data_IF_705893315059
#
_entry.id   IF_705893315059
#
_cell.length_a   1.000
_cell.length_b   1.000
_cell.length_c   1.000
_cell.angle_alpha   90.00
_cell.angle_beta   90.00
_cell.angle_gamma   90.00
#
_symmetry.space_group_name_H-M   'P 1'
#
loop_
_entity.id
_entity.type
_entity.pdbx_description
1 polymer ?
#
# COMPACT_ATOMS: atom_id res chain seq x y z
N UNK A 1 2.45 20.07 -10.94
CA UNK A 1 2.37 19.06 -11.14
C UNK A 1 1.10 18.08 -10.93
N UNK A 2 1.10 17.87 -12.33
CA UNK A 2 -0.31 16.44 -12.26
C UNK A 2 -0.53 16.04 -10.89
N UNK A 3 -2.16 16.10 -11.15
CA UNK A 3 -3.07 15.10 -9.83
C UNK A 3 -2.09 13.77 -10.01
N UNK A 4 -1.69 12.78 -8.82
CA UNK A 4 -1.66 11.41 -8.82
C UNK A 4 -3.00 10.83 -9.06
N UNK A 5 -3.12 9.60 -10.33
CA UNK A 5 -3.78 8.65 -10.80
C UNK A 5 -3.39 7.69 -10.36
N UNK A 6 -3.10 7.00 -9.77
CA UNK A 6 -2.07 5.64 -9.59
C UNK A 6 -2.91 4.34 -8.99
N UNK A 7 -2.01 3.14 -9.14
CA UNK A 7 -2.17 2.01 -8.29
C UNK A 7 -1.14 1.64 -7.64
N UNK A 8 -0.91 0.75 -6.58
CA UNK A 8 -0.33 -0.42 -5.40
C UNK A 8 -0.10 -1.24 -6.65
N UNK A 9 1.47 -1.46 -6.69
CA UNK A 9 2.39 -3.20 -7.44
C UNK A 9 2.18 -3.78 -6.01
N UNK A 10 1.67 -4.14 -4.62
CA UNK A 10 1.39 -4.68 -4.08
C UNK A 10 1.50 -6.35 -3.91
N UNK A 11 1.94 -7.29 -3.25
CA UNK A 11 2.14 -8.69 -2.99
C UNK A 11 3.27 -9.40 -4.60
N UNK A 12 4.11 -7.68 -5.58
CA UNK A 12 5.07 -8.23 -5.56
C UNK A 12 6.47 -8.14 -5.53
N UNK A 13 7.07 -7.81 -4.78
CA UNK A 13 8.62 -7.40 -3.70
C UNK A 13 8.53 -7.55 -2.28
N UNK A 14 7.06 -7.39 -1.68
CA UNK A 14 6.61 -7.41 -0.89
C UNK A 14 5.44 -8.47 -0.37
N UNK A 15 5.54 -9.99 -0.06
CA UNK A 15 4.72 -10.62 0.14
C UNK A 15 3.13 -10.73 0.70
N UNK A 16 2.15 -10.42 0.96
CA UNK A 16 0.94 -10.64 1.32
C UNK A 16 0.33 -11.86 0.95
N UNK A 17 0.23 -13.08 1.60
CA UNK A 17 -0.43 -14.31 1.91
C UNK A 17 -2.27 -14.43 1.35
N UNK A 18 -2.73 -13.35 1.61
CA UNK A 18 -4.18 -13.33 1.42
C UNK A 18 -4.15 -13.02 -0.47
N UNK A 19 -3.53 -12.60 -0.54
CA UNK A 19 -3.39 -11.81 -2.32
C UNK A 19 -3.03 -13.00 -2.98
N UNK A 20 -1.99 -13.99 -2.76
CA UNK A 20 -1.49 -14.69 -3.65
C UNK A 20 -1.12 -16.27 -2.05
N UNK A 21 -1.68 -17.02 -1.90
CA UNK A 21 -1.42 -18.11 -0.84
C UNK A 21 -0.30 -19.15 -1.47
N UNK A 22 -0.62 -19.29 -2.69
CA UNK A 22 0.26 -20.67 -3.38
C UNK A 22 1.88 -20.79 -3.14
N UNK A 23 2.61 -19.97 -2.62
CA UNK A 23 3.73 -19.66 -2.19
C UNK A 23 4.18 -19.77 -0.56
N UNK A 24 3.12 -19.86 -0.07
CA UNK A 24 2.71 -19.91 1.50
C UNK A 24 2.36 -21.42 1.68
N UNK A 25 1.69 -22.17 0.37
CA UNK A 25 0.63 -23.89 0.81
C UNK A 25 2.19 -24.82 1.18
N UNK A 26 1.92 -25.67 2.23
CA UNK A 26 2.57 -25.90 3.16
C UNK A 26 3.43 -25.75 3.68
N UNK A 27 3.71 -24.76 4.03
CA UNK A 27 5.19 -23.89 4.76
C UNK A 27 4.76 -23.77 6.45
N UNK A 28 3.65 -23.36 6.72
CA UNK A 28 2.86 -22.81 8.17
C UNK A 28 3.14 -21.59 8.12
N UNK A 29 3.53 -21.24 7.49
CA UNK A 29 3.94 -19.52 7.03
C UNK A 29 2.84 -18.41 6.87
N UNK A 30 2.64 -17.76 7.98
CA UNK A 30 1.28 -16.78 7.44
C UNK A 30 1.53 -15.42 7.09
N UNK A 31 3.12 -15.17 7.11
CA UNK A 31 4.21 -13.64 6.56
C UNK A 31 5.41 -14.29 6.14
N UNK A 32 6.05 -13.49 5.40
CA UNK A 32 6.98 -13.03 4.64
C UNK A 32 8.14 -13.90 5.55
N UNK A 33 8.40 -13.03 6.91
CA UNK A 33 9.38 -13.23 7.51
C UNK A 33 9.22 -14.85 7.90
N UNK A 34 8.02 -15.91 8.68
CA UNK A 34 7.90 -16.87 8.42
C UNK A 34 8.82 -17.62 7.80
N UNK A 35 8.14 -17.08 6.44
CA UNK A 35 8.29 -18.22 5.22
C UNK A 35 9.63 -18.19 4.65
N UNK A 36 10.25 -17.25 5.18
CA UNK A 36 12.16 -17.09 4.84
C UNK A 36 12.74 -18.04 6.02
N UNK A 37 12.20 -17.89 7.14
CA UNK A 37 12.50 -19.15 8.26
C UNK A 37 12.14 -20.20 8.33
N UNK A 38 10.81 -20.85 7.39
CA UNK A 38 10.64 -22.20 7.53
C UNK A 38 10.99 -23.04 5.87
N UNK A 39 11.08 -22.23 5.52
CA UNK A 39 11.92 -23.05 3.69
C UNK A 39 13.08 -22.60 3.96
N UNK A 40 13.78 -23.51 3.75
CA UNK A 40 15.33 -23.41 2.93
C UNK A 40 15.65 -22.98 1.67
N UNK A 41 16.51 -21.85 1.74
CA UNK A 41 17.31 -20.75 0.97
C UNK A 41 17.19 -21.41 -0.89
N UNK A 42 17.95 -22.35 -0.73
CA UNK A 42 17.79 -23.26 -1.97
C UNK A 42 16.49 -23.67 -2.46
N UNK A 43 15.51 -23.70 -1.95
CA UNK A 43 14.05 -23.99 -2.45
C UNK A 43 12.71 -23.09 -2.53
N UNK A 44 12.88 -21.93 -1.36
CA UNK A 44 12.66 -20.56 -1.47
C UNK A 44 13.16 -19.68 -2.20
N UNK A 45 14.41 -19.28 -2.68
CA UNK A 45 14.87 -18.48 -3.95
C UNK A 45 14.25 -18.45 -4.95
N UNK A 46 14.09 -19.68 -5.86
CA UNK A 46 13.75 -20.03 -6.93
C UNK A 46 12.73 -19.75 -7.44
N UNK A 47 11.42 -20.41 -5.92
CA UNK A 47 10.01 -19.79 -6.05
C UNK A 47 9.83 -18.11 -5.98
N UNK A 48 10.59 -17.65 -5.02
CA UNK A 48 10.39 -15.93 -4.80
C UNK A 48 11.13 -15.19 -6.45
N UNK A 49 12.09 -16.12 -7.08
CA UNK A 49 12.64 -15.55 -8.53
C UNK A 49 11.20 -15.63 -9.08
N UNK A 50 10.67 -16.63 -9.77
CA UNK A 50 9.44 -17.26 -10.43
C UNK A 50 8.69 -16.31 -10.55
N UNK A 51 7.80 -15.75 -8.86
CA UNK A 51 7.31 -15.08 -8.72
C UNK A 51 7.57 -13.46 -8.95
N UNK A 52 8.23 -13.24 -8.70
CA UNK A 52 8.69 -11.58 -9.07
C UNK A 52 8.81 -11.58 -10.44
N UNK A 53 9.85 -12.99 -11.54
CA UNK A 53 9.84 -12.77 -12.56
C UNK A 53 7.97 -12.64 -13.54
N UNK A 54 7.45 -13.29 -13.24
CA UNK A 54 6.28 -13.36 -13.53
C UNK A 54 4.91 -12.72 -12.86
N UNK A 55 5.09 -12.11 -11.97
CA UNK A 55 3.24 -11.35 -11.33
C UNK A 55 3.26 -10.18 -11.89
N UNK A 56 4.50 -9.25 -11.91
CA UNK A 56 4.45 -7.68 -12.16
C UNK A 56 5.15 -8.00 -13.38
N UNK A 57 5.07 -7.55 -14.75
CA UNK A 57 6.02 -7.81 -15.97
C UNK A 57 5.99 -6.45 -17.10
N UNK A 58 6.27 -5.95 -17.92
CA UNK A 58 5.88 -5.17 -18.58
C UNK A 58 5.06 -4.70 -19.52
N UNK A 59 4.16 -5.73 -19.26
CA UNK A 59 2.88 -5.89 -20.08
C UNK A 59 1.56 -4.81 -18.84
N UNK A 60 2.50 -5.21 -17.50
CA UNK A 60 0.86 -4.64 -16.66
C UNK A 60 1.83 -2.72 -16.34
N UNK A 61 2.76 -2.70 -17.08
CA UNK A 61 3.03 -1.00 -17.16
C UNK A 61 2.47 -0.46 -18.12
N UNK A 62 1.97 -1.22 -19.55
CA UNK A 62 1.57 -0.19 -20.84
C UNK A 62 0.10 -0.46 -20.26
N UNK A 63 -0.60 -1.99 -19.24
CA UNK A 63 -1.90 -1.59 -19.60
C UNK A 63 -2.47 -0.66 -18.23
N UNK A 64 -1.56 -0.64 -17.32
CA UNK A 64 -1.54 0.78 -16.06
C UNK A 64 -1.61 2.21 -17.30
N UNK A 65 -1.14 2.32 -17.78
CA UNK A 65 -0.81 3.72 -18.80
C UNK A 65 -2.13 3.48 -19.45
N UNK A 66 -2.33 2.53 -20.16
CA UNK A 66 -3.53 2.82 -21.10
C UNK A 66 -5.11 2.76 -20.95
N UNK A 67 -5.23 2.86 -19.48
CA UNK A 67 -6.37 3.07 -18.47
C UNK A 67 -5.85 4.31 -17.83
N UNK A 68 -5.25 5.49 -17.90
CA UNK A 68 -5.15 6.81 -18.24
C UNK A 68 -4.45 7.08 -16.82
N UNK A 69 -4.08 6.25 -15.86
CA UNK A 69 -3.07 5.89 -14.57
C UNK A 69 -1.97 7.08 -15.14
N UNK A 70 -1.14 7.48 -14.00
CA UNK A 70 0.30 7.95 -14.51
C UNK A 70 1.22 7.62 -13.52
N UNK A 71 0.92 7.23 -12.57
CA UNK A 71 2.06 6.70 -11.56
C UNK A 71 1.64 5.30 -10.68
N UNK A 72 2.55 4.89 -10.28
CA UNK A 72 2.90 3.37 -9.45
C UNK A 72 3.00 3.24 -8.34
N UNK A 73 2.52 3.42 -7.57
CA UNK A 73 3.11 2.79 -6.23
C UNK A 73 3.97 1.40 -5.98
N UNK A 74 5.42 1.35 -5.28
CA UNK A 74 5.80 0.06 -5.17
C UNK A 74 6.53 -0.16 -3.76
N UNK A 75 5.66 -1.35 -2.62
CA UNK A 75 6.03 -1.75 -1.88
C UNK A 75 7.48 -1.96 -2.16
N UNK A 76 8.45 -1.81 -1.58
CA UNK A 76 9.95 -2.55 -1.58
C UNK A 76 10.25 -3.02 0.12
N UNK A 77 10.89 -3.84 0.36
CA UNK A 77 10.86 -4.70 1.49
C UNK A 77 12.53 -3.94 2.22
N UNK A 78 12.64 -4.10 3.58
CA UNK A 78 13.81 -3.58 3.88
C UNK A 78 15.15 -4.47 3.52
N UNK A 79 14.83 -5.43 3.21
CA UNK A 79 15.88 -6.52 2.54
C UNK A 79 16.23 -6.25 1.12
N UNK A 80 15.42 -5.35 0.55
CA UNK A 80 15.43 -5.30 -1.07
C UNK A 80 16.92 -5.44 -1.56
N UNK A 81 17.94 -5.28 -1.06
CA UNK A 81 19.75 -4.95 -1.31
C UNK A 81 20.42 -6.15 -1.39
N UNK A 82 19.75 -7.39 -0.37
CA UNK A 82 20.14 -8.66 -0.60
C UNK A 82 20.85 -9.31 0.71
N UNK A 83 20.89 -7.85 1.33
CA UNK A 83 22.02 -7.82 2.39
C UNK A 83 21.55 -8.21 4.19
N UNK A 84 20.27 -9.21 4.03
CA UNK A 84 19.44 -9.73 5.51
C UNK A 84 19.28 -10.75 4.86
N UNK A 85 20.17 -11.71 5.82
CA UNK A 85 19.66 -13.37 5.41
C UNK A 85 18.37 -13.63 6.39
N UNK A 86 17.65 -14.51 5.66
CA UNK A 86 17.76 -15.36 4.96
C UNK A 86 16.85 -14.98 3.60
N UNK A 87 16.74 -13.64 3.75
CA UNK A 87 15.45 -13.28 2.49
C UNK A 87 16.94 -13.06 0.94
N UNK A 88 16.19 -13.24 -0.02
CA UNK A 88 16.29 -12.54 -1.37
C UNK A 88 15.92 -11.71 -1.75
N UNK A 89 17.34 -10.67 -1.68
CA UNK A 89 17.59 -9.33 -2.43
C UNK A 89 16.43 -9.24 -3.78
N UNK A 90 15.88 -8.08 -3.92
CA UNK A 90 15.25 -7.67 -5.19
C UNK A 90 15.24 -6.43 -6.24
N UNK A 91 16.34 -5.81 -6.10
CA UNK A 91 16.69 -4.73 -6.80
C UNK A 91 16.66 -4.48 -7.66
N UNK A 92 16.70 -5.59 -8.48
CA UNK A 92 16.83 -5.69 -9.68
C UNK A 92 14.97 -5.56 -10.52
N UNK A 93 14.62 -5.96 -10.03
CA UNK A 93 13.01 -5.67 -10.27
C UNK A 93 12.46 -4.25 -9.84
N UNK A 94 12.90 -3.42 -9.31
CA UNK A 94 12.78 -2.22 -8.92
C UNK A 94 13.42 -1.40 -10.60
N UNK A 95 14.62 -1.70 -10.13
CA UNK A 95 15.31 -1.51 -11.71
C UNK A 95 14.49 -1.14 -13.02
N UNK A 96 13.71 -2.27 -12.91
CA UNK A 96 13.15 -2.78 -14.61
C UNK A 96 12.10 -2.38 -14.67
N UNK A 97 11.23 -2.01 -13.10
CA UNK A 97 10.31 -1.32 -13.14
C UNK A 97 10.49 0.38 -13.79
N UNK A 98 11.69 1.03 -13.06
CA UNK A 98 11.66 2.57 -13.35
C UNK A 98 11.99 2.20 -15.13
N UNK A 99 12.40 1.14 -15.71
CA UNK A 99 12.41 1.46 -17.26
C UNK A 99 11.16 1.12 -18.10
N UNK A 100 10.26 0.31 -17.25
CA UNK A 100 9.36 -0.13 -17.85
C UNK A 100 8.32 1.55 -17.71
N UNK A 101 8.33 2.22 -16.29
CA UNK A 101 8.00 3.57 -16.72
C UNK A 101 8.03 4.32 -17.43
N UNK A 102 9.60 4.39 -17.44
CA UNK A 102 9.93 5.42 -18.50
C UNK A 102 9.32 5.29 -19.87
N UNK A 103 9.53 4.10 -20.49
CA UNK A 103 8.79 3.54 -21.39
C UNK A 103 7.24 3.87 -21.79
N UNK A 104 6.25 4.25 -20.67
CA UNK A 104 4.96 4.07 -20.76
C UNK A 104 4.63 5.59 -19.81
N UNK A 105 5.80 6.46 -19.69
CA UNK A 105 5.28 7.64 -19.18
C UNK A 105 4.34 7.45 -17.66
N UNK A 106 4.77 6.60 -17.65
CA UNK A 106 4.50 6.57 -15.71
C UNK A 106 6.00 7.21 -14.65
N UNK A 107 5.37 7.51 -13.49
CA UNK A 107 6.22 8.01 -12.44
C UNK A 107 6.37 6.90 -11.40
N UNK A 108 7.09 6.70 -10.69
CA UNK A 108 7.59 5.86 -9.48
C UNK A 108 7.50 6.53 -8.28
N UNK A 109 6.90 5.71 -7.40
CA UNK A 109 6.42 6.30 -5.35
C UNK A 109 7.14 4.63 -5.19
N UNK A 110 8.57 5.10 -4.68
CA UNK A 110 8.94 3.70 -3.77
C UNK A 110 8.67 3.76 -2.48
N UNK A 111 7.93 2.75 -2.11
CA UNK A 111 7.53 2.90 -0.52
C UNK A 111 8.26 2.06 -0.14
N UNK A 112 9.02 2.18 1.05
CA UNK A 112 9.68 1.33 2.45
C UNK A 112 8.35 0.70 2.86
N UNK A 113 8.55 -0.61 2.52
CA UNK A 113 6.83 -1.32 2.73
C UNK A 113 7.04 -2.04 4.67
N UNK A 114 8.26 -3.01 4.86
CA UNK A 114 8.21 -3.52 5.51
C UNK A 114 9.36 -2.98 6.55
N UNK A 115 9.61 -3.41 7.87
CA UNK A 115 11.10 -3.17 8.23
C UNK A 115 11.35 -4.25 9.50
N UNK A 116 12.72 -4.49 9.61
CA UNK A 116 13.19 -5.44 10.94
C UNK A 116 12.60 -5.52 11.88
N UNK A 117 11.87 -6.46 12.84
CA UNK A 117 11.27 -6.23 13.75
C UNK A 117 9.21 -5.76 13.46
N UNK A 118 9.51 -5.39 12.61
CA UNK A 118 7.60 -5.25 12.23
C UNK A 118 7.42 -3.81 12.84
N UNK A 119 7.18 -2.94 12.03
CA UNK A 119 6.20 -1.39 12.30
C UNK A 119 4.71 -1.43 12.77
N UNK A 120 3.98 -2.24 12.64
CA UNK A 120 2.73 -2.50 12.39
C UNK A 120 2.02 -3.79 12.95
N UNK A 121 2.88 -5.01 13.37
CA UNK A 121 2.45 -6.12 13.47
C UNK A 121 1.23 -7.09 12.91
N UNK A 122 1.21 -6.51 11.59
CA UNK A 122 0.23 -6.67 10.60
C UNK A 122 1.43 -8.16 9.90
N UNK A 123 0.66 -8.82 8.97
CA UNK A 123 1.50 -9.34 7.78
C UNK A 123 1.85 -8.93 6.64
N UNK A 124 1.90 -7.89 5.84
CA UNK A 124 1.62 -7.09 5.49
C UNK A 124 3.13 -6.12 5.44
N UNK A 125 3.42 -5.63 7.50
CA UNK A 125 4.52 -5.47 7.69
C UNK A 125 5.49 -6.50 7.44
N UNK A 126 5.52 -7.50 7.04
CA UNK A 126 6.30 -8.52 6.97
C UNK A 126 6.50 -9.86 8.08
N UNK A 127 6.13 -9.29 9.41
CA UNK A 127 6.01 -10.32 10.28
C UNK A 127 5.06 -9.95 11.33
N UNK A 128 3.71 -10.94 11.34
CA UNK A 128 2.53 -10.91 12.18
C UNK A 128 2.73 -10.65 13.36
N UNK A 129 1.96 -10.07 14.34
CA UNK A 129 2.11 -10.23 15.88
C UNK A 129 3.15 -9.27 16.23
N UNK A 130 4.35 -9.04 15.78
CA UNK A 130 5.82 -8.57 16.23
C UNK A 130 5.49 -7.27 15.87
N UNK A 131 5.98 -6.17 16.75
CA UNK A 131 6.24 -4.60 16.34
C UNK A 131 7.28 -4.19 17.29
N UNK A 132 8.20 -3.99 17.45
CA UNK A 132 9.68 -3.96 17.43
C UNK A 132 10.58 -3.07 16.68
N UNK A 133 10.35 -2.82 15.86
CA UNK A 133 11.75 -2.29 15.03
C UNK A 133 11.99 -0.44 15.68
N UNK A 134 10.68 0.10 16.09
CA UNK A 134 10.82 1.84 16.77
C UNK A 134 11.45 1.33 17.99
N UNK A 135 12.27 -0.12 18.86
CA UNK A 135 12.35 0.00 19.74
C UNK A 135 13.71 -0.64 19.70
N UNK A 136 14.50 -1.00 18.54
CA UNK A 136 15.65 -1.41 18.25
C UNK A 136 16.91 -0.33 17.43
N UNK A 137 17.82 0.40 18.09
CA UNK A 137 18.28 1.84 17.36
C UNK A 137 19.09 1.40 16.14
N UNK A 138 19.54 -0.01 16.50
CA UNK A 138 20.26 -0.44 15.17
C UNK A 138 19.59 -0.97 14.10
N UNK A 139 18.31 -1.34 13.63
CA UNK A 139 17.60 -1.17 12.97
C UNK A 139 16.54 -0.03 12.62
N UNK A 140 16.83 1.03 13.28
CA UNK A 140 15.85 2.12 12.83
C UNK A 140 17.18 2.58 11.70
N UNK A 141 18.59 2.38 12.69
CA UNK A 141 19.92 2.96 11.50
C UNK A 141 19.72 2.38 9.99
N UNK A 142 19.74 0.75 10.43
CA UNK A 142 19.63 0.28 9.14
C UNK A 142 18.46 0.29 8.07
N UNK A 143 17.37 0.82 8.45
CA UNK A 143 16.12 1.48 7.90
C UNK A 143 16.74 2.61 7.14
N UNK A 144 17.25 3.22 8.05
CA UNK A 144 17.74 4.84 7.05
C UNK A 144 18.81 5.01 6.18
N UNK A 145 19.65 3.42 6.50
CA UNK A 145 20.99 3.50 5.31
C UNK A 145 20.01 2.72 3.93
N UNK A 146 19.32 1.85 4.11
CA UNK A 146 18.43 1.47 3.05
C UNK A 146 17.80 2.79 2.23
N UNK A 147 16.78 3.80 2.73
CA UNK A 147 16.66 4.66 2.22
C UNK A 147 17.96 5.65 1.41
N UNK A 148 18.73 5.92 1.90
CA UNK A 148 19.39 6.05 1.57
C UNK A 148 20.14 5.95 0.20
N UNK A 149 20.53 4.71 0.22
CA UNK A 149 20.74 3.81 -0.78
C UNK A 149 20.15 3.74 -1.85
N UNK A 150 18.17 3.81 -1.68
CA UNK A 150 16.92 4.16 -2.71
C UNK A 150 17.77 5.03 -3.19
N UNK A 151 17.89 6.38 -2.72
CA UNK A 151 17.84 7.84 -2.81
C UNK A 151 18.88 7.69 -3.95
N UNK A 152 19.63 7.23 -3.44
CA UNK A 152 21.50 7.53 -4.14
C UNK A 152 21.19 6.95 -5.54
N UNK A 153 20.48 5.64 -5.64
CA UNK A 153 20.37 4.67 -6.87
C UNK A 153 19.09 5.64 -7.94
N UNK A 154 18.19 5.97 -7.17
CA UNK A 154 17.31 6.75 -8.43
C UNK A 154 17.31 8.22 -8.50
N UNK A 155 18.14 8.67 -7.92
CA UNK A 155 18.23 10.33 -7.80
C UNK A 155 18.02 10.85 -8.96
N UNK A 156 18.85 10.58 -9.82
CA UNK A 156 18.95 11.15 -11.57
C UNK A 156 17.61 10.19 -12.05
N UNK A 157 16.77 9.05 -11.77
CA UNK A 157 15.73 8.95 -12.73
C UNK A 157 15.00 9.94 -13.01
N UNK A 158 14.10 10.46 -13.97
CA UNK A 158 13.41 11.11 -14.45
C UNK A 158 12.02 10.59 -13.99
N UNK A 159 11.82 9.08 -13.94
CA UNK A 159 10.80 8.33 -13.27
C UNK A 159 10.42 8.23 -12.14
N UNK A 160 11.79 8.94 -11.19
CA UNK A 160 11.24 8.88 -9.60
C UNK A 160 10.19 10.12 -9.21
N UNK A 161 9.28 9.48 -8.55
CA UNK A 161 8.07 10.22 -7.82
C UNK A 161 8.56 10.95 -7.04
N UNK A 162 9.02 9.66 -6.25
CA UNK A 162 9.51 10.34 -4.95
C UNK A 162 9.78 8.95 -4.25
N UNK A 163 9.63 9.07 -2.64
CA UNK A 163 10.28 8.04 -1.73
C UNK A 163 9.15 8.66 -0.74
N UNK A 164 8.41 7.37 -0.56
CA UNK A 164 7.68 7.32 1.00
C UNK A 164 8.37 6.07 2.12
N UNK A 165 8.87 6.93 3.31
CA UNK A 165 9.92 6.91 3.74
C UNK A 165 9.67 5.21 5.21
N UNK A 166 8.30 5.23 5.25
CA UNK A 166 8.04 3.88 6.05
C UNK A 166 6.32 3.54 6.12
N UNK A 167 6.15 2.65 5.76
CA UNK A 167 4.10 2.27 5.32
C UNK A 167 3.39 2.07 6.98
N UNK A 168 2.46 2.49 7.04
CA UNK A 168 2.09 2.07 8.11
C UNK A 168 2.31 1.92 9.43
N UNK A 169 3.31 3.03 10.08
CA UNK A 169 3.66 2.91 11.46
C UNK A 169 2.73 2.95 12.58
N UNK A 170 2.62 1.53 13.15
CA UNK A 170 1.19 1.64 13.86
C UNK A 170 0.79 2.35 15.31
N UNK A 171 -0.38 3.43 15.10
CA UNK A 171 -0.58 3.91 15.86
C UNK A 171 -0.90 3.08 17.45
N UNK A 172 -1.27 4.02 18.69
CA UNK A 172 -1.88 3.28 20.03
C UNK A 172 -2.64 2.74 20.06
N UNK A 173 -4.28 3.48 19.32
CA UNK A 173 -5.33 3.03 18.71
C UNK A 173 -5.63 1.76 17.91
N UNK A 174 -5.15 2.10 17.41
CA UNK A 174 -5.03 0.53 16.04
C UNK A 174 -4.21 -0.45 16.22
N UNK A 175 -3.40 -0.11 17.47
CA UNK A 175 -2.21 -1.64 17.86
C UNK A 175 -3.37 -2.37 18.93
N UNK A 176 -3.66 -1.33 19.80
CA UNK A 176 -4.81 -1.41 20.63
C UNK A 176 -6.10 -2.76 20.06
N UNK A 177 -6.43 -2.14 18.85
CA UNK A 177 -7.41 -3.10 18.42
C UNK A 177 -7.44 -4.11 17.30
N UNK A 178 -5.69 -4.57 17.32
CA UNK A 178 -5.22 -4.97 16.00
C UNK A 178 -5.83 -6.66 16.06
N UNK A 179 -6.12 -7.50 15.42
CA UNK A 179 -5.86 -8.94 15.62
C UNK A 179 -4.76 -9.21 15.20
N UNK A 180 -3.93 -9.15 15.14
CA UNK A 180 -2.89 -9.26 14.53
C UNK A 180 -2.08 -9.79 15.37
N UNK A 181 -1.73 -8.72 16.76
CA UNK A 181 -1.09 -8.39 17.57
C UNK A 181 -1.30 -10.23 18.52
N UNK A 182 -2.17 -10.44 18.47
CA UNK A 182 -2.08 -12.31 19.11
C UNK A 182 -1.53 -13.24 18.60
N UNK A 183 -1.43 -13.26 17.06
CA UNK A 183 -1.22 -14.25 16.10
C UNK A 183 0.43 -14.52 16.00
N UNK A 184 1.00 -13.47 16.29
CA UNK A 184 2.73 -14.23 16.16
C UNK A 184 2.84 -15.56 16.23
N UNK A 185 3.88 -16.26 15.41
CA UNK A 185 3.59 -17.44 15.31
C UNK A 185 5.39 -17.81 16.81
N UNK A 186 5.74 -16.59 16.87
CA UNK A 186 6.34 -16.91 18.32
C UNK A 186 6.46 -15.91 19.35
N UNK A 187 6.12 -16.79 20.36
CA UNK A 187 5.28 -15.90 21.42
C UNK A 187 6.50 -14.81 21.88
N UNK A 188 7.66 -15.68 22.33
CA UNK A 188 8.69 -14.93 22.87
C UNK A 188 9.21 -13.22 21.85
N UNK A 189 9.30 -14.43 20.53
CA UNK A 189 9.87 -12.62 20.02
C UNK A 189 9.13 -11.87 19.40
N UNK A 190 7.77 -12.22 19.92
CA UNK A 190 6.56 -10.96 20.25
C UNK A 190 6.68 -10.56 21.78
N UNK A 191 7.33 -10.69 22.57
CA UNK A 191 7.39 -10.51 23.60
C UNK A 191 7.70 -8.90 24.31
N UNK A 192 6.90 -7.95 24.74
CA UNK A 192 7.53 -6.44 24.19
C UNK A 192 7.47 -5.79 23.20
N UNK A 193 6.82 -6.03 22.38
CA UNK A 193 6.26 -5.69 21.21
C UNK A 193 4.91 -4.22 21.81
N UNK A 194 5.32 -3.25 20.72
CA UNK A 194 4.64 -2.33 21.46
C UNK A 194 4.17 -0.94 19.66
N UNK A 195 3.08 -0.29 19.99
CA UNK A 195 2.90 0.68 18.95
C UNK A 195 4.42 1.81 18.54
N UNK A 196 4.23 2.26 17.58
CA UNK A 196 5.38 3.57 17.41
C UNK A 196 4.69 4.84 17.47
N UNK A 197 5.20 5.33 19.15
CA UNK A 197 5.10 6.35 19.51
C UNK A 197 4.62 7.94 18.76
N UNK A 198 4.43 8.71 18.63
CA UNK A 198 4.57 10.21 17.82
C UNK A 198 5.37 10.56 18.18
N UNK A 199 6.22 10.76 19.52
CA UNK A 199 7.38 11.29 19.69
C UNK A 199 8.87 10.49 18.93
N UNK A 200 8.55 9.48 18.93
CA UNK A 200 9.86 8.56 17.92
C UNK A 200 9.56 8.68 16.53
N UNK A 201 8.47 8.87 15.99
CA UNK A 201 7.99 8.74 14.49
C UNK A 201 8.17 10.23 14.08
N UNK A 202 7.78 11.19 14.62
CA UNK A 202 8.68 12.35 14.48
C UNK A 202 10.26 13.02 14.44
N UNK A 203 11.08 11.94 15.18
CA UNK A 203 12.41 12.02 15.56
C UNK A 203 13.00 11.38 13.86
N UNK A 204 12.60 10.26 13.76
CA UNK A 204 12.53 9.32 12.67
C UNK A 204 12.03 10.17 11.12
N UNK A 205 11.11 10.55 11.00
CA UNK A 205 10.83 11.19 9.92
C UNK A 205 11.71 12.83 9.62
N UNK A 206 12.43 13.97 10.81
CA UNK A 206 13.04 14.49 10.59
C UNK A 206 14.65 14.00 10.31
N UNK A 207 14.76 12.59 10.85
CA UNK A 207 16.15 12.27 10.42
C UNK A 207 16.07 11.73 8.76
N UNK A 208 15.27 11.11 8.90
CA UNK A 208 14.54 10.82 7.20
C UNK A 208 15.15 11.45 5.99
N UNK A 209 13.83 12.71 6.29
CA UNK A 209 14.17 14.10 5.92
C UNK A 209 15.32 14.41 5.68
N UNK A 210 15.99 14.65 6.68
CA UNK A 210 17.60 15.22 6.67
C UNK A 210 18.62 14.70 6.08
N UNK A 211 18.49 13.35 5.87
CA UNK A 211 19.27 12.31 5.07
C UNK A 211 19.26 12.16 3.28
N UNK A 212 17.49 12.02 3.41
CA UNK A 212 17.48 11.67 1.39
C UNK A 212 17.23 13.42 1.14
N UNK A 213 16.80 14.38 2.00
CA UNK A 213 17.33 15.67 1.07
C UNK A 213 18.74 15.81 0.56
N UNK A 214 19.50 15.63 1.58
CA UNK A 214 20.83 15.74 1.05
C UNK A 214 21.34 14.98 -0.37
N UNK A 215 20.64 14.08 -0.47
CA UNK A 215 20.53 12.70 -1.44
C UNK A 215 19.80 13.63 -2.93
N UNK A 216 18.69 13.56 -2.69
CA UNK A 216 17.39 13.65 -3.56
C UNK A 216 17.02 15.39 -3.46
N UNK A 217 17.48 15.79 -5.18
CA UNK A 217 16.68 17.14 -5.73
C UNK A 217 15.47 17.59 -5.15
N UNK A 218 15.33 18.36 -5.13
CA UNK A 218 14.13 19.19 -4.41
C UNK A 218 12.69 18.85 -4.96
N UNK A 219 12.89 18.71 -6.42
CA UNK A 219 11.77 18.07 -7.52
C UNK A 219 11.68 16.60 -6.85
N UNK A 220 12.45 15.93 -6.08
CA UNK A 220 11.38 14.32 -5.65
C UNK A 220 11.25 14.95 -4.31
N UNK A 221 9.74 13.59 -4.23
CA UNK A 221 9.24 13.80 -3.22
C UNK A 221 9.44 13.24 -2.12
N UNK A 222 9.62 13.58 -0.74
CA UNK A 222 9.87 12.53 0.42
C UNK A 222 8.68 12.59 0.78
N UNK A 223 7.35 11.56 0.95
CA UNK A 223 6.52 10.70 1.01
C UNK A 223 6.25 10.60 2.81
N UNK A 224 5.29 11.10 3.55
CA UNK A 224 5.32 10.33 4.93
C UNK A 224 4.02 10.00 5.37
N UNK A 225 3.78 8.54 5.74
CA UNK A 225 2.68 8.22 6.03
C UNK A 225 2.40 9.08 7.59
N UNK A 226 0.83 8.81 7.57
CA UNK A 226 0.23 9.66 8.53
C UNK A 226 0.13 8.74 9.84
N UNK A 227 0.67 7.91 9.69
CA UNK A 227 1.14 6.58 11.13
C UNK A 227 -0.58 6.71 11.62
N UNK A 228 -1.28 6.58 11.16
CA UNK A 228 -2.96 6.41 11.68
C UNK A 228 -3.53 7.78 12.26
N UNK A 229 -2.77 8.57 11.84
CA UNK A 229 -2.96 10.28 13.14
C UNK A 229 -2.81 11.19 12.03
N UNK A 230 -3.98 11.39 10.97
CA UNK A 230 -3.92 12.76 9.82
C UNK A 230 -4.03 13.96 10.51
N UNK A 231 -4.26 14.39 11.80
CA UNK A 231 -4.39 15.76 12.30
C UNK A 231 -3.01 16.31 12.68
N UNK A 232 -2.57 15.04 13.25
CA UNK A 232 -1.58 15.19 14.06
C UNK A 232 -0.16 15.83 13.49
N UNK A 233 -0.47 15.72 11.76
CA UNK A 233 0.74 16.32 11.44
C UNK A 233 0.47 18.35 10.93
N UNK A 234 -0.79 18.43 11.00
CA UNK A 234 -0.81 20.19 11.33
C UNK A 234 0.55 20.72 10.22
N UNK A 235 0.85 21.93 11.07
CA UNK A 235 2.23 22.00 10.29
C UNK A 235 3.57 21.67 10.44
N UNK A 236 3.41 20.18 11.37
CA UNK A 236 4.51 19.77 11.51
C UNK A 236 5.89 20.06 10.30
N UNK A 237 5.37 19.44 9.27
CA UNK A 237 6.66 19.65 8.42
C UNK A 237 6.75 21.10 7.77
N UNK A 238 5.83 22.25 8.03
CA UNK A 238 5.85 23.45 7.58
C UNK A 238 6.77 24.32 8.97
N UNK A 239 6.94 23.84 9.43
CA UNK A 239 8.07 24.72 11.40
C UNK A 239 9.40 23.55 11.59
N UNK A 240 9.62 22.40 10.71
CA UNK A 240 10.64 21.73 10.48
C UNK A 240 11.10 22.11 9.38
N UNK A 241 11.13 23.28 8.52
CA UNK A 241 11.54 23.37 6.98
C UNK A 241 11.37 22.60 5.89
N UNK A 242 10.77 21.30 5.90
CA UNK A 242 10.61 20.77 5.21
C UNK A 242 9.87 21.15 3.44
N UNK A 243 10.88 20.59 2.61
CA UNK A 243 10.48 20.85 1.16
C UNK A 243 9.86 19.80 0.57
N UNK A 244 9.21 19.90 -0.39
CA UNK A 244 8.40 19.10 -0.89
C UNK A 244 8.13 17.80 -0.48
N UNK A 245 7.32 17.80 0.15
CA UNK A 245 6.60 16.66 1.19
C UNK A 245 5.10 16.67 0.87
N UNK A 246 5.22 15.39 0.80
CA UNK A 246 3.62 14.93 0.82
C UNK A 246 3.03 13.56 2.41
N UNK A 247 1.99 14.15 2.76
CA UNK A 247 1.41 13.28 3.36
C UNK A 247 0.76 11.65 2.58
N UNK A 248 1.14 10.65 3.11
CA UNK A 248 0.05 9.48 2.74
C UNK A 248 -0.76 9.05 4.06
N UNK A 249 -2.32 8.95 3.31
CA UNK A 249 -2.83 8.34 4.27
C UNK A 249 -3.57 7.00 3.65
N UNK A 250 -4.39 6.56 4.25
CA UNK A 250 -5.16 5.14 3.95
C UNK A 250 -6.58 5.07 4.21
N UNK A 251 -7.14 4.84 3.63
CA UNK A 251 -8.60 5.28 3.71
C UNK A 251 -9.44 3.87 2.99
N UNK A 252 -9.80 2.78 3.93
CA UNK A 252 -10.84 1.79 3.37
C UNK A 252 -12.64 1.88 4.19
N UNK A 253 -13.28 1.84 3.18
CA UNK A 253 -14.61 1.42 3.86
C UNK A 253 -14.67 0.05 4.85
N UNK A 254 -14.13 -0.85 4.18
CA UNK A 254 -13.95 -2.13 4.66
C UNK A 254 -13.95 -1.94 6.55
N UNK A 255 -12.67 -1.19 6.85
CA UNK A 255 -12.27 -0.94 7.83
C UNK A 255 -13.03 0.17 8.62
N UNK A 256 -14.08 0.80 8.07
CA UNK A 256 -15.21 1.52 8.96
C UNK A 256 -16.20 0.36 9.03
N UNK A 257 -16.47 -0.77 8.23
CA UNK A 257 -17.70 -1.83 8.47
C UNK A 257 -16.74 -2.19 9.63
N UNK A 258 -15.85 -3.35 9.51
CA UNK A 258 -15.06 -3.98 10.74
C UNK A 258 -15.09 -3.14 11.72
N UNK A 259 -15.08 -1.86 12.11
CA UNK A 259 -15.24 -1.06 13.94
C UNK A 259 -16.91 -0.85 13.77
N UNK A 260 -17.25 -0.50 12.89
CA UNK A 260 -18.73 -0.08 13.20
C UNK A 260 -20.03 -1.19 12.68
N UNK A 261 -19.50 -2.46 12.15
CA UNK A 261 -20.37 -3.89 11.90
C UNK A 261 -21.62 -2.43 10.93
N UNK A 262 -21.92 -1.53 10.61
CA UNK A 262 -22.96 -0.90 9.87
C UNK A 262 -22.72 -1.27 8.37
N UNK A 263 -23.25 -1.83 7.54
CA UNK A 263 -23.34 -1.95 6.08
C UNK A 263 -24.41 -0.94 5.48
N UNK A 264 -24.59 0.30 5.28
CA UNK A 264 -25.19 0.91 4.39
C UNK A 264 -24.68 2.15 3.70
N UNK A 265 -25.17 2.46 2.59
CA UNK A 265 -24.47 3.51 1.94
C UNK A 265 -24.63 5.04 2.36
N UNK A 266 -25.81 5.20 2.94
CA UNK A 266 -25.53 6.32 3.72
C UNK A 266 -24.98 6.18 4.89
N UNK A 267 -24.14 5.46 5.85
CA UNK A 267 -23.18 5.59 6.31
C UNK A 267 -21.78 5.28 5.98
N UNK A 268 -21.87 4.83 4.40
CA UNK A 268 -20.61 5.09 3.51
C UNK A 268 -20.19 6.48 3.31
N UNK A 269 -21.20 7.61 2.69
CA UNK A 269 -21.30 8.34 2.55
C UNK A 269 -20.79 9.38 4.12
N UNK A 270 -21.80 9.71 4.55
CA UNK A 270 -21.00 9.93 5.89
C UNK A 270 -19.62 9.64 6.41
N UNK A 271 -18.89 8.67 6.62
CA UNK A 271 -17.88 8.29 6.52
C UNK A 271 -16.64 8.92 5.49
N UNK A 272 -16.96 8.92 4.23
CA UNK A 272 -16.26 9.74 3.09
C UNK A 272 -16.10 10.68 3.49
N UNK A 273 -17.64 11.74 3.83
CA UNK A 273 -17.54 13.21 3.61
C UNK A 273 -16.70 13.26 5.03
N UNK A 274 -16.71 12.42 6.39
CA UNK A 274 -16.03 12.86 7.15
C UNK A 274 -14.21 12.98 6.88
N UNK A 275 -14.11 11.90 6.02
CA UNK A 275 -12.55 11.96 5.72
C UNK A 275 -11.83 12.95 4.78
N UNK A 276 -13.12 13.46 4.00
CA UNK A 276 -12.64 14.48 2.67
C UNK A 276 -12.76 15.64 3.85
N UNK A 277 -13.34 15.56 4.61
CA UNK A 277 -12.92 17.29 6.13
C UNK A 277 -12.14 17.18 6.10
N UNK A 278 -11.55 15.97 6.97
CA UNK A 278 -10.09 15.52 7.60
C UNK A 278 -9.11 16.05 6.48
N UNK A 279 -9.18 15.59 5.25
CA UNK A 279 -8.27 15.71 4.03
C UNK A 279 -8.19 17.32 3.56
N UNK A 280 -8.95 17.80 3.69
CA UNK A 280 -9.03 19.14 2.78
C UNK A 280 -8.29 19.99 4.78
N UNK A 281 -8.29 19.75 5.80
CA UNK A 281 -7.76 20.37 7.19
C UNK A 281 -5.99 20.36 6.88
N UNK A 282 -5.77 19.14 6.80
CA UNK A 282 -4.33 18.38 6.53
C UNK A 282 -3.89 19.19 5.42
N UNK A 283 -4.46 19.12 4.20
CA UNK A 283 -4.23 20.01 3.02
C UNK A 283 -3.59 21.40 2.92
N UNK A 284 -4.14 22.46 3.82
CA UNK A 284 -4.19 23.61 4.74
C UNK A 284 -2.16 23.41 4.92
N UNK A 285 -1.45 22.71 5.05
CA UNK A 285 -0.40 22.93 5.05
C UNK A 285 0.44 22.44 4.68
N UNK A 286 0.57 20.52 4.51
CA UNK A 286 0.89 19.62 3.42
C UNK A 286 0.10 18.74 2.75
N UNK A 287 0.52 18.87 1.31
CA UNK A 287 -0.44 18.06 -0.01
C UNK A 287 -0.45 16.55 1.05
N UNK A 288 -2.02 16.12 0.54
CA UNK A 288 -2.15 14.46 1.16
C UNK A 288 -2.53 14.26 0.20
N UNK A 289 -2.08 12.87 -0.27
CA UNK A 289 -3.31 11.78 -1.22
C UNK A 289 -3.10 10.71 -0.26
N UNK A 290 -4.36 9.53 -1.31
CA UNK A 290 -4.55 8.53 -0.54
C UNK A 290 -3.67 7.45 -1.46
N UNK A 291 -2.94 7.16 -0.57
CA UNK A 291 -1.97 5.97 -1.28
C UNK A 291 -2.68 4.59 -1.09
N UNK A 292 -3.94 4.17 0.04
CA UNK A 292 -4.27 3.36 -0.09
C UNK A 292 -5.63 3.05 -0.12
N UNK A 293 -6.28 2.76 -1.32
CA UNK A 293 -7.97 2.77 -0.76
C UNK A 293 -8.51 1.51 -1.91
N UNK A 294 -9.91 0.90 -1.63
CA UNK A 294 -10.68 -0.29 -2.48
C UNK A 294 -11.51 0.45 -2.76
N UNK A 295 -12.30 -0.47 -3.57
CA UNK A 295 -14.31 -0.03 -3.73
C UNK A 295 -14.87 -1.13 -2.23
N UNK A 296 -14.01 -2.37 -2.09
CA UNK A 296 -14.56 -3.20 -1.03
C UNK A 296 -15.98 -3.08 -0.16
N UNK A 297 -16.67 -3.80 -0.07
CA UNK A 297 -17.84 -3.49 0.73
C UNK A 297 -18.50 -4.26 0.89
N UNK A 298 -19.54 -4.66 2.17
CA UNK A 298 -20.27 -5.71 2.44
C UNK A 298 -21.63 -5.60 1.97
N UNK A 299 -22.08 -4.55 1.80
CA UNK A 299 -23.62 -3.98 0.55
C UNK A 299 -23.11 -4.48 -0.96
N UNK A 300 -21.79 -4.46 -1.44
CA UNK A 300 -21.87 -5.40 -3.05
C UNK A 300 -21.74 -6.51 -2.45
N UNK A 301 -21.32 -7.48 -1.28
CA UNK A 301 -21.47 -8.64 -1.43
C UNK A 301 -22.10 -9.65 -0.22
N UNK A 302 -23.43 -8.74 0.00
CA UNK A 302 -24.16 -9.27 1.08
C UNK A 302 -25.19 -10.04 0.62
N UNK A 303 -25.78 -10.51 -0.81
CA UNK A 303 -25.92 -11.37 -1.64
C UNK A 303 -25.79 -12.76 -1.93
N UNK A 304 -25.77 -13.46 -0.65
CA UNK A 304 -25.68 -15.12 -1.15
C UNK A 304 -27.33 -15.83 -0.96
N UNK A 305 -26.99 -16.47 -1.90
CA UNK A 305 -28.21 -17.11 -1.96
C UNK A 305 -28.40 -18.31 -3.25
N UNK A 306 -28.80 -19.56 -3.56
CA UNK A 306 -28.86 -20.52 -4.20
C UNK A 306 -29.78 -19.88 -5.23
N UNK A 307 -30.67 -18.76 -5.04
CA UNK A 307 -31.64 -18.81 -6.02
C UNK A 307 -31.73 -17.33 -6.86
N UNK A 308 -30.34 -16.65 -6.71
CA UNK A 308 -29.88 -15.50 -7.64
C UNK A 308 -29.35 -15.78 -8.87
N UNK A 309 -30.02 -15.59 -9.62
CA UNK A 309 -29.04 -16.26 -11.12
C UNK A 309 -28.58 -15.34 -11.47
N UNK A 310 -27.04 -15.81 -11.90
CA UNK A 310 -25.56 -14.97 -11.75
C UNK A 310 -25.45 -13.67 -12.57
N UNK A 311 -26.43 -13.83 -13.71
CA UNK A 311 -26.59 -12.36 -13.94
C UNK A 311 -26.74 -11.05 -13.16
N UNK A 312 -28.35 -11.68 -12.88
CA UNK A 312 -28.62 -10.40 -11.67
C UNK A 312 -27.48 -10.32 -10.80
N UNK A 313 -27.06 -11.22 -10.23
CA UNK A 313 -26.13 -10.43 -8.95
C UNK A 313 -24.72 -10.12 -9.28
N UNK A 314 -24.20 -10.13 -10.68
CA UNK A 314 -23.49 -9.16 -10.97
C UNK A 314 -23.88 -7.90 -11.07
N UNK A 315 -24.67 -7.82 -11.57
CA UNK A 315 -24.86 -6.41 -11.73
C UNK A 315 -25.39 -5.71 -11.00
N UNK A 316 -26.01 -6.59 -9.57
CA UNK A 316 -25.86 -5.78 -8.11
C UNK A 316 -24.60 -5.29 -7.46
N UNK A 317 -23.99 -6.33 -7.69
CA UNK A 317 -22.43 -5.95 -7.16
C UNK A 317 -21.97 -5.17 -8.16
N UNK A 318 -21.77 -4.30 -9.43
CA UNK A 318 -21.74 -3.54 -10.03
C UNK A 318 -22.15 -2.42 -9.44
N UNK A 319 -23.40 -2.21 -9.60
CA UNK A 319 -24.05 -1.20 -8.76
C UNK A 319 -23.65 -0.86 -7.82
N UNK A 320 -23.32 -1.30 -6.28
CA UNK A 320 -22.85 -0.81 -5.26
C UNK A 320 -21.06 -0.76 -5.48
N UNK A 321 -20.55 -1.13 -6.04
CA UNK A 321 -18.95 -1.35 -6.34
C UNK A 321 -19.12 0.08 -6.41
N UNK A 322 -19.49 0.48 -8.02
CA UNK A 322 -19.34 1.58 -8.74
C UNK A 322 -20.10 2.71 -8.20
N UNK A 323 -20.89 2.51 -7.24
CA UNK A 323 -20.99 3.73 -6.34
C UNK A 323 -20.35 4.03 -5.31
N UNK A 324 -19.68 2.87 -4.81
CA UNK A 324 -18.48 3.27 -4.01
C UNK A 324 -17.51 3.84 -4.33
N UNK A 325 -16.83 3.14 -5.98
CA UNK A 325 -16.08 4.10 -6.53
C UNK A 325 -16.18 5.30 -6.93
N UNK A 326 -17.11 6.15 -7.18
CA UNK A 326 -17.66 7.23 -7.56
C UNK A 326 -17.84 8.05 -6.38
N UNK A 327 -18.44 7.99 -5.16
CA UNK A 327 -18.30 8.56 -4.30
C UNK A 327 -16.72 8.78 -3.84
N UNK A 328 -15.99 7.44 -3.37
CA UNK A 328 -14.51 7.79 -3.03
C UNK A 328 -13.92 8.70 -4.34
N UNK A 329 -13.42 8.63 -5.58
CA UNK A 329 -13.02 9.33 -6.52
C UNK A 329 -13.27 10.74 -6.42
N UNK A 330 -14.33 11.21 -6.10
CA UNK A 330 -15.58 12.44 -6.16
C UNK A 330 -14.60 13.31 -4.70
N UNK A 331 -14.02 12.24 -3.55
CA UNK A 331 -13.63 12.41 -2.42
C UNK A 331 -12.25 12.53 -2.51
N UNK A 332 -11.51 12.29 -3.21
CA UNK A 332 -10.40 12.16 -3.70
C UNK A 332 -9.73 13.40 -4.74
N UNK A 333 -10.44 13.88 -5.48
CA UNK A 333 -10.30 15.15 -6.80
C UNK A 333 -9.57 16.22 -5.63
N UNK A 334 -10.26 16.42 -4.37
CA UNK A 334 -9.77 17.31 -3.31
C UNK A 334 -8.80 17.55 -2.95
N UNK A 335 -7.85 16.13 -3.23
CA UNK A 335 -6.73 15.73 -2.91
C UNK A 335 -5.61 16.17 -3.97
N UNK A 336 -4.29 15.64 -3.50
CA UNK A 336 -3.03 15.63 -4.37
C UNK A 336 -2.81 13.97 -4.93
N UNK A 337 -4.09 13.52 -4.85
CA UNK A 337 -4.70 12.50 -5.52
C UNK A 337 -4.50 11.33 -4.62
N UNK A 338 -4.36 9.79 -5.56
CA UNK A 338 -4.77 8.50 -4.64
C UNK A 338 -3.61 7.43 -5.64
N UNK A 339 -3.95 6.48 -4.47
CA UNK A 339 -3.13 5.23 -5.17
C UNK A 339 -3.97 3.74 -5.02
N UNK A 340 -4.75 3.20 -6.12
CA UNK A 340 -5.96 2.03 -5.72
C UNK A 340 -4.62 0.73 -4.92
N UNK A 341 -4.98 0.70 -4.18
CA UNK A 341 -5.09 -0.78 -3.46
C UNK A 341 -5.68 -2.20 -3.85
N UNK A 342 -5.49 -2.90 -4.83
CA UNK A 342 -4.14 -3.09 -5.55
C UNK A 342 -4.29 -3.19 -6.85
N UNK A 343 -3.42 -3.04 -7.63
CA UNK A 343 -2.99 -3.42 -9.10
C UNK A 343 -3.79 -4.83 -9.80
N UNK A 344 -3.75 -5.81 -8.82
CA UNK A 344 -3.89 -6.92 -9.10
C UNK A 344 -4.03 -8.23 -7.95
N UNK A 345 -4.62 -9.32 -7.95
CA UNK A 345 -4.46 -10.34 -7.18
C UNK A 345 -3.28 -11.42 -7.55
N UNK A 346 -4.18 -12.37 -8.64
CA UNK A 346 -3.62 -12.95 -8.94
C UNK A 346 -3.67 -13.20 -10.94
N UNK A 347 -2.09 -13.11 -11.08
CA UNK A 347 -2.34 -12.81 -13.00
C UNK A 347 -3.00 -13.40 -13.53
N UNK A 348 -3.04 -15.03 -13.65
CA UNK A 348 -4.42 -15.25 -13.82
C UNK A 348 -5.84 -15.13 -13.86
N UNK A 349 -6.34 -14.35 -14.65
CA UNK A 349 -7.55 -13.52 -14.12
C UNK A 349 -8.94 -14.47 -14.26
N UNK A 350 -9.00 -16.06 -14.53
CA UNK A 350 -10.20 -16.71 -14.90
C UNK A 350 -9.49 -17.66 -13.64
N UNK A 351 -8.58 -17.65 -13.29
CA UNK A 351 -8.84 -18.72 -11.04
C UNK A 351 -9.88 -17.49 -10.71
N UNK A 352 -10.99 -17.99 -10.10
CA UNK A 352 -11.61 -17.48 -9.51
C UNK A 352 -11.16 -17.33 -8.29
N UNK A 353 -10.99 -15.95 -7.51
CA UNK A 353 -10.33 -15.96 -6.01
C UNK A 353 -11.41 -16.77 -5.23
N UNK A 354 -10.42 -17.27 -4.32
CA UNK A 354 -10.88 -18.15 -3.37
C UNK A 354 -12.24 -17.51 -2.24
N UNK A 355 -12.02 -16.19 -2.27
CA UNK A 355 -13.59 -15.70 -1.65
C UNK A 355 -13.60 -14.16 -2.34
N UNK A 356 -14.70 -14.13 -3.30
CA UNK A 356 -15.58 -13.35 -4.18
C UNK A 356 -15.14 -12.29 -4.09
N UNK A 357 -15.40 -12.18 -2.94
CA UNK A 357 -15.12 -10.27 -2.15
C UNK A 357 -13.82 -9.67 -2.21
N UNK A 358 -12.77 -10.50 -2.75
CA UNK A 358 -11.15 -10.42 -3.27
C UNK A 358 -11.33 -9.66 -4.64
N UNK A 359 -12.19 -9.82 -4.98
CA UNK A 359 -12.09 -9.55 -6.73
C UNK A 359 -12.18 -8.01 -6.39
N UNK A 360 -12.50 -7.14 -5.60
CA UNK A 360 -12.64 -6.00 -5.16
C UNK A 360 -11.49 -5.07 -5.16
N UNK A 361 -10.68 -6.33 -4.40
CA UNK A 361 -9.52 -5.22 -4.29
C UNK A 361 -8.19 -5.72 -5.68
N UNK A 362 -8.76 -6.45 -6.18
CA UNK A 362 -8.04 -6.74 -7.70
C UNK A 362 -8.49 -5.30 -8.93
N UNK A 363 -7.78 -4.33 -8.75
CA UNK A 363 -8.14 -3.34 -9.88
C UNK A 363 -8.36 -3.76 -11.67
N UNK A 364 -7.87 -4.44 -11.95
CA UNK A 364 -8.03 -5.10 -13.43
C UNK A 364 -8.99 -5.84 -13.53
N UNK A 365 -9.56 -6.39 -12.29
CA UNK A 365 -11.02 -7.41 -11.93
C UNK A 365 -11.85 -6.10 -12.34
N UNK A 366 -11.50 -5.43 -11.61
CA UNK A 366 -12.85 -4.53 -11.05
C UNK A 366 -12.83 -3.29 -12.44
N UNK A 367 -11.72 -3.27 -13.53
CA UNK A 367 -11.88 -2.65 -14.53
C UNK A 367 -12.73 -3.62 -15.38
N UNK A 368 -12.56 -4.84 -15.69
CA UNK A 368 -13.01 -6.04 -16.44
C UNK A 368 -14.77 -6.11 -16.19
N UNK A 369 -14.80 -5.93 -14.48
CA UNK A 369 -16.21 -6.23 -14.48
C UNK A 369 -17.48 -4.70 -14.40
N UNK A 370 -16.70 -3.77 -14.72
CA UNK A 370 -17.00 -2.18 -14.98
C UNK A 370 -17.31 -1.54 -13.56
N UNK A 371 -16.88 -1.99 -12.41
CA UNK A 371 -17.03 -1.81 -11.08
C UNK A 371 -16.38 -0.29 -10.80
N UNK A 372 -15.18 -0.13 -11.49
CA UNK A 372 -14.19 1.22 -11.58
C UNK A 372 -14.35 1.87 -13.35
N UNK A 373 -14.71 2.73 -12.60
CA UNK A 373 -15.08 4.29 -14.12
C UNK A 373 -13.93 4.03 -14.82
N UNK A 374 -14.05 4.39 -15.61
CA UNK A 374 -12.72 4.35 -16.54
C UNK A 374 -13.43 5.46 -17.37
N UNK A 375 -11.39 5.51 -17.79
CA UNK A 375 -11.34 7.33 -17.84
C UNK A 375 -12.40 7.96 -19.35
N UNK A 376 -12.86 6.99 -19.76
CA UNK A 376 -13.80 7.64 -21.10
C UNK A 376 -15.43 7.77 -20.57
N UNK A 377 -15.45 7.51 -19.48
CA UNK A 377 -16.68 7.94 -18.94
C UNK A 377 -16.51 9.49 -18.54
N UNK A 378 -17.42 10.38 -18.95
CA UNK A 378 -17.33 11.99 -18.63
C UNK A 378 -17.32 12.79 -17.39
N UNK A 379 -17.14 11.60 -16.54
CA UNK A 379 -16.74 12.40 -15.19
C UNK A 379 -15.12 12.36 -14.93
N UNK A 380 -14.23 11.79 -15.73
CA UNK A 380 -12.78 11.82 -15.20
C UNK A 380 -12.24 13.22 -16.51
N UNK A 381 -12.88 13.47 -17.68
CA UNK A 381 -12.70 14.75 -18.17
C UNK A 381 -12.46 16.20 -17.86
N UNK A 382 -13.14 16.20 -16.34
CA UNK A 382 -12.94 17.24 -16.18
C UNK A 382 -12.08 16.97 -14.63
N UNK A 383 -10.92 15.76 -14.10
CA UNK A 383 -9.82 16.02 -13.92
C UNK A 383 -9.07 17.10 -14.02
#
# INVERSE_FOLDING_TARGET
MDKIIGTNLGNWLVLEKWMQPFIFKGTRAEDETWLNRNVPQEKLWPMMKEHRDTYVTEEDFQNIASHGLNTVRIPVPYFIFGDREPYSGCIEYLDKAFDWAGKYGLKVLVDLHTAPGGQNSYDNGGIEGVCKWSQQPDEVEFVLTVLERLAMRYRDREELFGIEVLNEPISFSVYMTAPSRKKAADKEEAKGSRHVSSRFLKKFYVQAYGRLRKILPEEKVIVFHDGFRLGMWKDFFVKHHMKNVMIDTHIYIQAMEDVTHIHSFWAYRAFIAYQQHLLKKAQKYTPVFVGEWCVCNELADKKKGHEVIRDEYEDYRKKWYRKAAVLQLNAWKDTAGFFYWNYQLYRDKEVPMYATRLDSWDLCRCWKKGWMPVRTDRFMEKL
#
